data_IF_298252452934
#
_entry.id   IF_298252452934
#
_cell.length_a   1.000
_cell.length_b   1.000
_cell.length_c   1.000
_cell.angle_alpha   90.00
_cell.angle_beta   90.00
_cell.angle_gamma   90.00
#
_symmetry.space_group_name_H-M   'P 1'
#
loop_
_entity.id
_entity.type
_entity.pdbx_description
1 polymer ?
#
# COMPACT_ATOMS: atom_id res chain seq x y z
N UNK A 1 9.19 0.41 23.52
CA UNK A 1 8.45 0.34 23.04
C UNK A 1 9.14 1.03 21.64
N UNK A 2 8.56 -0.07 20.30
CA UNK A 2 9.07 -0.36 19.40
C UNK A 2 7.61 -0.48 18.13
N UNK A 3 7.24 0.63 17.61
CA UNK A 3 5.71 0.69 16.58
C UNK A 3 6.24 0.41 15.56
N UNK A 4 5.72 -1.24 14.56
CA UNK A 4 5.88 -1.95 13.45
C UNK A 4 4.48 -1.72 13.02
N UNK A 5 5.02 -1.03 11.99
CA UNK A 5 3.57 -1.17 10.45
C UNK A 5 3.97 -2.02 9.35
N UNK A 6 2.74 -2.49 8.90
CA UNK A 6 2.49 -3.69 8.27
C UNK A 6 3.09 -3.34 6.92
N UNK A 7 3.21 -2.22 6.28
CA UNK A 7 3.86 -1.03 5.48
C UNK A 7 4.34 -0.01 5.52
N UNK A 8 5.33 0.16 5.46
CA UNK A 8 5.81 1.93 5.21
C UNK A 8 5.29 2.49 4.09
N UNK A 9 4.65 3.88 4.40
CA UNK A 9 4.12 4.90 2.66
C UNK A 9 5.17 5.62 3.05
N UNK A 10 5.52 6.13 1.77
CA UNK A 10 6.35 7.16 1.21
C UNK A 10 5.67 8.52 1.76
N UNK A 11 6.58 9.56 2.12
CA UNK A 11 5.65 10.92 2.10
C UNK A 11 4.85 11.30 1.42
N UNK A 12 3.31 11.49 1.83
CA UNK A 12 2.44 12.20 1.08
C UNK A 12 1.24 11.08 0.51
N UNK A 13 2.01 9.52 0.55
CA UNK A 13 1.22 8.41 0.54
C UNK A 13 0.29 8.72 1.94
N UNK A 14 -1.15 8.09 1.34
CA UNK A 14 -2.25 8.24 2.65
C UNK A 14 -2.39 6.38 2.42
N UNK A 15 -3.18 6.67 3.85
CA UNK A 15 -3.59 5.19 4.50
C UNK A 15 -5.11 4.97 4.80
N UNK A 16 -6.01 4.33 4.50
CA UNK A 16 -7.27 4.55 5.35
C UNK A 16 -7.51 2.74 6.36
N UNK A 17 -6.17 2.08 6.17
CA UNK A 17 -6.06 0.38 6.37
C UNK A 17 -4.59 0.56 6.65
N UNK A 18 -4.21 1.32 7.12
CA UNK A 18 -2.83 0.65 8.06
C UNK A 18 -2.95 -0.29 9.25
N UNK A 19 -2.35 -1.32 9.60
CA UNK A 19 -2.56 -2.14 10.75
C UNK A 19 -0.93 -1.59 11.13
N UNK A 20 -0.60 -1.66 12.26
CA UNK A 20 0.63 -1.54 13.74
C UNK A 20 0.81 -2.50 14.47
N UNK A 21 1.28 -3.03 15.44
CA UNK A 21 1.69 -3.50 16.07
C UNK A 21 2.71 -2.77 17.30
N UNK A 22 2.76 -2.98 18.78
CA UNK A 22 3.54 -2.24 19.41
C UNK A 22 3.56 -3.52 20.94
N UNK A 23 4.78 -3.88 21.17
CA UNK A 23 4.58 -4.88 22.64
C UNK A 23 4.72 -3.91 23.43
N UNK A 24 3.90 -3.98 24.67
CA UNK A 24 3.64 -2.71 25.81
C UNK A 24 3.85 -3.64 26.99
N UNK A 25 5.31 -3.21 27.79
CA UNK A 25 5.27 -4.36 28.87
C UNK A 25 4.18 -3.86 30.12
N UNK A 26 3.46 -5.32 30.62
CA UNK A 26 2.18 -5.24 31.34
C UNK A 26 1.84 -4.10 32.48
N UNK A 27 2.94 -3.95 33.09
CA UNK A 27 3.31 -2.62 34.21
C UNK A 27 3.14 -1.59 33.68
N UNK A 28 3.05 -1.11 32.21
CA UNK A 28 2.88 -0.01 31.74
C UNK A 28 1.03 0.23 31.03
N UNK A 29 0.60 -0.72 31.30
CA UNK A 29 -0.60 -1.10 30.50
C UNK A 29 -1.52 0.28 31.75
N UNK A 30 -1.54 0.13 32.99
CA UNK A 30 -1.97 0.54 33.73
C UNK A 30 -2.25 2.46 33.79
N UNK A 31 -0.69 2.78 33.41
CA UNK A 31 -0.12 4.01 33.19
C UNK A 31 -1.03 4.46 31.93
N UNK A 32 -1.35 3.69 31.12
CA UNK A 32 -1.63 3.83 29.47
C UNK A 32 -3.09 4.13 29.25
N UNK A 33 -3.96 3.67 30.23
CA UNK A 33 -5.13 3.29 30.43
C UNK A 33 -5.64 3.21 31.47
N UNK A 34 -6.17 4.31 32.49
CA UNK A 34 -6.63 3.83 33.96
C UNK A 34 -7.65 2.32 33.66
N UNK A 35 -8.08 1.85 34.79
CA UNK A 35 -9.00 0.64 34.24
C UNK A 35 -10.60 1.11 33.64
N UNK A 36 -10.39 0.94 32.44
CA UNK A 36 -12.10 0.54 32.23
C UNK A 36 -13.01 -0.32 32.72
N UNK A 37 -14.50 0.01 32.98
CA UNK A 37 -15.20 -0.58 33.39
C UNK A 37 -15.62 -1.41 32.38
N UNK A 38 -15.13 -1.61 31.03
CA UNK A 38 -15.59 -2.18 30.20
C UNK A 38 -14.52 -3.48 29.61
N UNK A 39 -15.01 -4.70 29.38
CA UNK A 39 -14.23 -5.47 28.55
C UNK A 39 -15.26 -5.92 27.58
N UNK A 40 -14.00 -6.64 26.65
CA UNK A 40 -13.96 -6.91 25.46
C UNK A 40 -14.15 -5.86 24.46
N UNK A 41 -14.68 -5.67 23.31
CA UNK A 41 -14.56 -4.70 22.37
C UNK A 41 -13.96 -3.09 22.55
N UNK A 42 -14.45 -2.48 23.98
CA UNK A 42 -14.58 -1.55 24.33
C UNK A 42 -13.78 -1.36 25.48
N UNK A 43 -12.56 -2.29 25.49
CA UNK A 43 -11.91 -2.26 26.35
C UNK A 43 -10.96 -0.93 25.87
N UNK A 44 -10.27 -0.69 24.86
CA UNK A 44 -9.37 0.34 24.56
C UNK A 44 -10.12 1.78 24.01
N UNK A 45 -11.08 1.83 24.09
CA UNK A 45 -12.11 2.90 23.49
C UNK A 45 -11.24 3.77 23.97
N UNK A 46 -11.01 4.19 25.72
CA UNK A 46 -10.54 5.05 26.59
C UNK A 46 -9.18 5.88 25.61
N UNK A 47 -8.06 4.69 25.36
CA UNK A 47 -6.62 4.66 25.11
C UNK A 47 -7.21 5.40 23.51
N UNK A 48 -7.90 4.92 22.98
CA UNK A 48 -7.78 5.36 21.85
C UNK A 48 -8.43 7.08 22.02
N UNK A 49 -9.51 7.67 22.43
CA UNK A 49 -9.51 8.84 22.37
C UNK A 49 -8.67 9.75 22.91
N UNK A 50 -7.96 8.91 23.80
CA UNK A 50 -6.63 9.73 24.32
C UNK A 50 -5.58 10.09 23.00
N UNK A 51 -5.31 9.28 22.23
CA UNK A 51 -4.50 9.18 21.59
C UNK A 51 -5.17 10.03 20.00
N UNK A 52 -6.21 9.96 19.87
CA UNK A 52 -6.59 11.19 18.98
C UNK A 52 -6.61 12.82 19.67
N UNK A 53 -6.29 12.88 21.17
CA UNK A 53 -5.95 14.51 21.50
C UNK A 53 -4.35 14.61 20.91
N UNK A 54 -3.44 13.78 21.20
CA UNK A 54 -2.23 13.98 20.88
C UNK A 54 -1.61 13.72 19.66
N UNK A 55 -1.94 12.99 18.91
CA UNK A 55 -1.69 12.58 17.24
C UNK A 55 -2.49 14.18 16.68
N UNK A 56 -1.38 14.28 15.55
CA UNK A 56 -1.26 15.28 14.60
C UNK A 56 -3.41 14.94 14.29
N UNK A 57 -3.77 15.92 13.67
CA UNK A 57 -5.11 15.85 13.14
C UNK A 57 -5.31 14.97 11.51
N UNK A 58 -4.35 14.33 10.75
CA UNK A 58 -4.19 14.11 9.58
C UNK A 58 -3.74 12.39 9.95
N UNK A 59 -3.91 11.94 11.39
CA UNK A 59 -3.65 10.58 12.12
C UNK A 59 -4.63 10.09 12.96
N UNK A 60 -5.47 8.80 13.05
CA UNK A 60 -6.20 8.10 13.60
C UNK A 60 -6.33 7.34 14.07
N UNK A 61 -6.46 6.63 15.10
CA UNK A 61 -6.17 5.00 15.61
C UNK A 61 -7.68 4.78 15.33
N UNK A 62 -8.07 3.68 14.72
CA UNK A 62 -9.44 3.54 14.65
C UNK A 62 -10.22 2.83 15.11
N UNK A 63 -8.93 1.72 15.34
CA UNK A 63 -9.33 0.30 16.11
C UNK A 63 -8.03 -0.03 17.10
N UNK A 64 -8.19 -0.94 18.38
CA UNK A 64 -6.95 -1.74 18.72
C UNK A 64 -7.67 -3.08 19.64
N UNK A 65 -6.64 -3.63 19.56
CA UNK A 65 -6.70 -4.93 19.75
C UNK A 65 -5.95 -5.75 20.29
N UNK A 66 -6.20 -6.88 21.23
CA UNK A 66 -5.31 -7.35 21.65
C UNK A 66 -4.46 -8.25 20.42
N UNK A 67 -2.94 -8.22 20.47
CA UNK A 67 -2.59 -9.14 18.80
C UNK A 67 -2.39 -10.53 19.62
N UNK A 68 -3.02 -11.83 18.36
CA UNK A 68 -2.57 -13.16 19.05
C UNK A 68 -1.21 -13.28 18.89
N UNK A 69 -0.59 -14.33 19.47
CA UNK A 69 0.47 -14.67 19.57
C UNK A 69 0.85 -15.40 18.16
N UNK A 70 2.34 -14.51 18.32
CA UNK A 70 3.14 -14.35 16.68
C UNK A 70 2.68 -13.18 15.95
N UNK A 71 1.68 -12.94 16.18
CA UNK A 71 1.54 -11.68 15.31
C UNK A 71 2.68 -10.70 15.09
N UNK A 72 2.86 -10.66 14.11
CA UNK A 72 3.72 -9.30 13.55
C UNK A 72 2.87 -8.56 12.12
N UNK A 73 2.64 -7.54 12.42
CA UNK A 73 1.83 -6.61 11.37
C UNK A 73 2.29 -6.86 9.84
N UNK A 74 3.36 -6.70 9.91
CA UNK A 74 4.43 -6.79 8.62
C UNK A 74 4.94 -8.04 7.94
N UNK A 75 5.47 -9.06 9.24
CA UNK A 75 5.47 -10.28 8.76
C UNK A 75 4.43 -11.63 8.70
N UNK A 76 3.48 -11.42 9.15
CA UNK A 76 2.23 -12.28 9.23
C UNK A 76 1.28 -11.66 7.93
N UNK A 77 1.34 -10.32 7.18
CA UNK A 77 0.61 -10.26 6.16
C UNK A 77 0.46 -11.07 5.17
N UNK A 78 -0.50 -11.56 4.10
CA UNK A 78 -0.80 -12.12 3.52
C UNK A 78 -0.93 -11.47 2.00
N UNK A 79 -1.04 -9.87 2.24
CA UNK A 79 -1.20 -9.23 0.96
C UNK A 79 -1.38 -7.82 1.53
N UNK A 80 -1.21 -6.89 0.60
CA UNK A 80 -1.81 -5.24 1.11
C UNK A 80 -2.02 -5.12 -0.36
N UNK A 81 -3.64 -4.06 -0.32
CA UNK A 81 -4.86 -3.64 -1.20
C UNK A 81 -4.20 -1.95 -0.92
N UNK A 82 -4.01 -1.69 -2.21
CA UNK A 82 -3.43 0.12 -3.08
C UNK A 82 -4.74 0.20 -3.44
N UNK A 83 -5.23 1.49 -3.70
CA UNK A 83 -5.24 2.50 -4.16
C UNK A 83 -4.83 3.62 -5.41
N UNK A 84 -5.21 3.63 -6.20
CA UNK A 84 -4.40 5.13 -6.73
C UNK A 84 -5.31 5.98 -7.71
N UNK A 85 -6.14 6.89 -7.37
CA UNK A 85 -6.65 7.92 -7.78
C UNK A 85 -6.30 9.28 -9.02
N UNK A 86 -6.88 9.09 -9.94
CA UNK A 86 -6.81 10.19 -11.34
C UNK A 86 -7.66 11.00 -11.44
N UNK A 87 -7.55 12.03 -11.68
CA UNK A 87 -8.51 13.02 -12.47
C UNK A 87 -8.28 13.89 -14.08
N UNK A 88 -8.91 13.33 -14.97
CA UNK A 88 -8.38 13.83 -16.14
C UNK A 88 -9.72 15.18 -16.23
N UNK A 89 -10.42 15.61 -15.26
CA UNK A 89 -11.02 16.45 -15.46
C UNK A 89 -10.35 18.06 -16.09
N UNK A 90 -10.61 18.84 -16.99
CA UNK A 90 -9.61 19.77 -17.31
C UNK A 90 -9.27 20.83 -15.96
N UNK A 91 -10.16 20.72 -15.18
CA UNK A 91 -9.88 21.92 -14.18
C UNK A 91 -9.21 21.22 -12.89
N UNK A 92 -8.30 19.93 -13.02
CA UNK A 92 -7.66 19.01 -11.88
C UNK A 92 -9.02 18.56 -11.03
N UNK A 93 -7.98 18.08 -10.04
CA UNK A 93 -9.12 17.20 -9.10
C UNK A 93 -10.14 18.28 -8.43
N UNK A 94 -11.29 17.86 -8.13
CA UNK A 94 -12.43 18.56 -7.01
C UNK A 94 -11.51 19.05 -5.61
N UNK A 95 -11.94 20.63 -5.19
CA UNK A 95 -10.92 20.54 -3.89
C UNK A 95 -10.84 19.53 -3.17
N UNK A 96 -12.05 19.41 -2.45
CA UNK A 96 -12.20 17.72 -1.14
C UNK A 96 -11.14 16.82 -1.73
N UNK A 97 -11.06 16.39 -3.18
CA UNK A 97 -10.44 14.98 -3.33
C UNK A 97 -8.49 15.51 -3.85
N UNK A 98 -8.89 16.85 -3.55
CA UNK A 98 -7.79 17.07 -3.95
C UNK A 98 -6.02 16.65 -3.50
N UNK A 99 -6.79 16.36 -2.14
CA UNK A 99 -5.47 16.21 -0.94
C UNK A 99 -5.16 14.39 -1.62
N UNK A 100 -6.23 13.24 -2.10
CA UNK A 100 -6.13 12.03 -2.59
C UNK A 100 -6.08 11.74 -4.03
N UNK A 101 -6.20 12.43 -4.63
CA UNK A 101 -6.49 12.28 -6.44
C UNK A 101 -5.38 13.50 -6.70
N UNK A 102 -4.86 12.40 -8.25
CA UNK A 102 -3.88 13.06 -8.55
C UNK A 102 -4.59 13.83 -9.82
N UNK A 103 -4.18 15.38 -9.91
CA UNK A 103 -5.08 16.03 -11.23
C UNK A 103 -3.75 15.52 -12.48
N UNK A 104 -4.63 14.90 -13.33
CA UNK A 104 -3.73 14.27 -15.08
C UNK A 104 -4.37 14.85 -16.10
N UNK A 105 -4.68 16.23 -16.23
CA UNK A 105 -5.53 16.78 -17.42
C UNK A 105 -5.01 16.33 -18.76
N UNK A 106 -5.12 14.99 -18.83
CA UNK A 106 -4.31 15.12 -20.22
C UNK A 106 -5.18 13.39 -20.44
N UNK A 107 -5.63 12.98 -21.60
CA UNK A 107 -6.54 12.34 -21.97
C UNK A 107 -6.02 10.51 -21.58
N UNK A 108 -6.77 9.82 -20.90
CA UNK A 108 -5.66 8.58 -20.75
C UNK A 108 -6.50 7.37 -21.38
N UNK A 109 -6.03 6.66 -22.24
CA UNK A 109 -6.36 5.07 -22.75
C UNK A 109 -6.26 4.53 -21.69
N UNK A 110 -7.41 3.87 -20.77
CA UNK A 110 -7.66 3.12 -19.89
C UNK A 110 -8.10 1.87 -20.17
N UNK A 111 -7.95 1.48 -21.10
CA UNK A 111 -8.25 0.13 -21.86
C UNK A 111 -7.36 -0.67 -22.54
N UNK A 112 -5.78 0.49 -23.25
CA UNK A 112 -4.18 0.27 -23.13
C UNK A 112 -3.75 -0.12 -22.19
N UNK A 113 -3.95 0.51 -21.14
CA UNK A 113 -3.37 0.73 -19.19
C UNK A 113 -3.92 -0.94 -19.08
N UNK A 114 -5.17 -0.95 -19.31
CA UNK A 114 -5.43 -2.05 -18.45
C UNK A 114 -5.12 -3.43 -19.32
N UNK A 115 -5.09 -3.68 -20.71
CA UNK A 115 -3.99 -4.48 -21.47
C UNK A 115 -2.63 -4.33 -21.01
N UNK A 116 -2.02 -3.70 -20.78
CA UNK A 116 -0.76 -3.73 -20.60
C UNK A 116 -0.60 -4.05 -19.00
N UNK A 117 -1.55 -3.74 -17.89
CA UNK A 117 -1.18 -4.20 -16.46
C UNK A 117 -1.64 -6.28 -16.36
N UNK A 118 -2.25 -6.44 -17.38
CA UNK A 118 -2.41 -7.98 -17.31
C UNK A 118 -1.04 -8.77 -17.36
N UNK A 119 -0.31 -8.19 -17.99
CA UNK A 119 0.98 -8.57 -18.63
C UNK A 119 1.98 -8.73 -17.07
N UNK A 120 1.43 -7.74 -16.18
CA UNK A 120 2.16 -7.49 -15.19
C UNK A 120 1.69 -8.43 -13.67
N UNK A 121 0.36 -9.01 -13.60
CA UNK A 121 -0.02 -9.36 -12.60
C UNK A 121 0.68 -11.18 -12.90
N UNK A 122 1.25 -11.82 -11.79
CA UNK A 122 2.15 -12.60 -11.34
C UNK A 122 3.12 -12.55 -10.81
N UNK A 123 3.67 -13.64 -10.43
CA UNK A 123 4.88 -13.60 -9.82
C UNK A 123 6.30 -12.78 -10.71
N UNK A 124 6.52 -12.35 -10.60
CA UNK A 124 7.96 -11.70 -11.34
C UNK A 124 8.96 -10.85 -10.62
N UNK A 125 9.75 -10.39 -11.34
CA UNK A 125 11.30 -9.85 -10.46
C UNK A 125 10.76 -8.02 -11.03
N UNK A 126 10.28 -7.17 -9.92
CA UNK A 126 9.50 -5.70 -10.27
C UNK A 126 11.34 -5.23 -10.13
N UNK A 127 11.93 -5.67 -10.33
CA UNK A 127 13.44 -4.84 -10.20
C UNK A 127 13.05 -3.31 -11.15
N UNK A 128 12.54 -3.63 -12.51
CA UNK A 128 12.73 -2.26 -13.67
C UNK A 128 11.35 -1.09 -12.49
N UNK A 129 10.77 -1.52 -11.73
CA UNK A 129 9.90 -0.67 -11.34
C UNK A 129 10.24 -0.27 -9.72
N UNK A 130 11.24 -0.92 -9.25
CA UNK A 130 11.93 -0.34 -7.80
C UNK A 130 12.72 0.50 -7.45
N UNK A 131 12.63 0.92 -6.39
CA UNK A 131 14.01 2.06 -5.99
C UNK A 131 14.98 0.57 -5.14
N UNK A 132 16.05 0.69 -5.48
CA UNK A 132 17.15 -0.55 -5.37
C UNK A 132 17.12 0.02 -3.41
N UNK A 133 16.85 -1.00 -2.91
CA UNK A 133 17.16 -1.22 -1.53
C UNK A 133 18.29 -2.37 -1.27
N UNK A 134 19.50 -2.10 -0.36
CA UNK A 134 20.16 -3.43 0.22
C UNK A 134 19.53 -4.29 0.88
N UNK A 135 20.11 -5.68 0.86
CA UNK A 135 19.49 -6.58 1.55
C UNK A 135 17.55 -6.76 1.29
N UNK A 136 17.03 -6.00 0.08
CA UNK A 136 15.73 -6.83 -0.13
C UNK A 136 15.80 -6.88 -1.53
N UNK A 137 15.04 -8.27 -2.13
CA UNK A 137 14.36 -8.75 -2.70
C UNK A 137 13.53 -7.92 -3.89
N UNK A 138 13.50 -7.70 -4.95
CA UNK A 138 12.48 -7.37 -6.04
C UNK A 138 11.21 -8.10 -6.57
N UNK A 139 11.11 -9.28 -6.33
CA UNK A 139 10.31 -10.63 -6.66
C UNK A 139 9.23 -10.48 -5.83
N UNK A 140 8.02 -10.32 -6.29
CA UNK A 140 6.71 -10.13 -6.04
C UNK A 140 5.98 -10.82 -6.64
N UNK A 141 4.47 -11.14 -5.71
CA UNK A 141 3.81 -11.49 -6.24
C UNK A 141 2.24 -10.80 -6.56
N UNK A 142 2.51 -10.13 -8.40
CA UNK A 142 0.94 -8.70 -8.15
C UNK A 142 0.38 -9.91 -8.45
N UNK A 143 -0.58 -9.78 -7.36
CA UNK A 143 -1.79 -10.36 -7.68
C UNK A 143 -3.31 -9.93 -8.13
N UNK A 144 -3.52 -8.29 -7.85
CA UNK A 144 -4.60 -7.65 -8.78
C UNK A 144 -3.60 -6.19 -9.29
N UNK A 145 -4.21 -5.89 -10.87
CA UNK A 145 -3.75 -4.78 -11.07
C UNK A 145 -4.77 -4.31 -12.01
N UNK A 146 -6.10 -3.45 -12.35
CA UNK A 146 -6.86 -3.34 -12.71
C UNK A 146 -7.39 -1.85 -12.40
N UNK A 147 -7.97 -1.52 -13.29
CA UNK A 147 -8.37 -0.03 -13.94
C UNK A 147 -9.82 0.34 -13.91
N UNK A 148 -10.69 1.28 -13.08
CA UNK A 148 -11.71 1.15 -13.40
C UNK A 148 -12.10 2.92 -14.05
N UNK A 149 -13.55 2.95 -14.33
CA UNK A 149 -13.57 4.57 -14.86
C UNK A 149 -14.72 5.22 -14.49
N UNK A 150 -15.11 6.21 -13.42
CA UNK A 150 -16.49 7.10 -13.38
C UNK A 150 -15.43 8.28 -13.94
N UNK A 151 -16.38 8.74 -14.88
CA UNK A 151 -16.42 10.30 -15.34
C UNK A 151 -14.85 10.46 -15.39
N UNK A 152 -14.40 11.65 -14.63
CA UNK A 152 -13.03 11.75 -15.03
C UNK A 152 -12.77 11.17 -13.85
N UNK A 153 -12.75 10.31 -13.08
CA UNK A 153 -12.26 9.68 -11.53
C UNK A 153 -11.52 8.39 -12.61
N UNK A 154 -10.00 8.31 -12.40
CA UNK A 154 -9.96 7.07 -12.70
C UNK A 154 -8.66 6.72 -11.53
N UNK A 155 -9.39 5.11 -11.38
CA UNK A 155 -9.02 4.51 -10.39
C UNK A 155 -8.00 2.85 -10.19
N UNK A 156 -6.47 2.76 -10.14
CA UNK A 156 -6.19 1.64 -10.21
C UNK A 156 -6.28 0.90 -8.90
N UNK A 157 -6.63 -0.67 -8.43
CA UNK A 157 -6.61 -1.17 -7.85
C UNK A 157 -5.59 -2.04 -7.87
N UNK A 158 -4.56 -2.28 -6.67
CA UNK A 158 -3.24 -3.05 -6.94
C UNK A 158 -3.17 -3.69 -5.52
N UNK A 159 -3.07 -4.73 -5.83
CA UNK A 159 -2.78 -6.19 -4.59
C UNK A 159 -1.75 -6.79 -5.07
N UNK A 160 -1.06 -6.73 -3.77
CA UNK A 160 0.20 -7.80 -3.65
C UNK A 160 0.72 -8.43 -2.53
N UNK A 161 1.30 -9.58 -2.44
CA UNK A 161 1.81 -10.41 -1.19
C UNK A 161 2.68 -9.21 -0.60
N UNK A 162 4.00 -8.75 -1.06
CA UNK A 162 4.15 -7.32 -0.18
C UNK A 162 5.18 -5.76 -1.96
N UNK A 163 5.32 -5.13 -1.50
CA UNK A 163 5.58 -4.38 -2.63
C UNK A 163 7.55 -3.71 -2.19
N UNK A 164 7.79 -3.51 -3.08
CA UNK A 164 9.15 -2.99 -3.06
C UNK A 164 8.83 -1.38 -3.03
N UNK A 165 10.32 -0.57 -3.03
CA UNK A 165 10.05 0.94 -2.65
C UNK A 165 9.70 1.33 -3.95
N UNK A 166 8.99 2.15 -3.55
CA UNK A 166 7.65 2.73 -4.84
C UNK A 166 7.13 2.26 -5.37
N UNK A 167 7.22 0.76 -5.73
CA UNK A 167 6.36 -0.25 -6.92
C UNK A 167 5.40 1.02 -7.55
N UNK A 168 4.48 0.55 -6.66
CA UNK A 168 2.73 0.80 -6.97
C UNK A 168 2.95 1.96 -7.86
N UNK A 169 3.64 2.85 -7.02
CA UNK A 169 3.66 4.62 -7.89
C UNK A 169 4.73 4.43 -9.58
N UNK A 170 6.03 3.26 -9.34
CA UNK A 170 6.17 3.16 -10.71
C UNK A 170 5.47 2.20 -11.71
N UNK A 171 4.58 1.45 -10.89
CA UNK A 171 4.23 0.99 -12.16
C UNK A 171 3.02 1.58 -12.44
N UNK A 172 1.92 2.57 -12.19
CA UNK A 172 1.19 3.55 -12.56
C UNK A 172 2.21 4.65 -12.82
N UNK A 173 2.87 5.26 -13.05
CA UNK A 173 3.92 5.90 -14.13
C UNK A 173 4.04 5.69 -15.04
N UNK A 174 4.32 4.04 -14.80
CA UNK A 174 4.96 3.55 -17.01
C UNK A 174 3.09 3.05 -17.44
N UNK A 175 2.57 2.86 -16.88
CA UNK A 175 0.91 2.68 -17.49
C UNK A 175 0.25 4.10 -17.63
N UNK A 176 0.22 5.43 -17.16
CA UNK A 176 0.10 6.25 -17.56
C UNK A 176 0.96 6.54 -18.89
N UNK A 177 2.23 6.37 -19.03
CA UNK A 177 3.33 6.27 -20.23
C UNK A 177 2.30 5.62 -21.60
N UNK A 178 1.21 4.36 -21.05
CA UNK A 178 1.11 3.80 -22.23
C UNK A 178 -0.57 4.49 -22.22
N UNK A 179 -0.92 4.53 -21.41
CA UNK A 179 -2.42 5.46 -21.75
C UNK A 179 -2.18 6.66 -22.11
N UNK A 180 -1.27 7.34 -22.38
CA UNK A 180 -1.24 8.27 -23.11
C UNK A 180 -0.32 7.93 -25.00
N UNK A 181 -0.21 6.52 -24.73
CA UNK A 181 0.41 6.40 -26.35
C UNK A 181 1.57 6.75 -26.28
N UNK A 182 2.38 7.08 -25.58
CA UNK A 182 3.73 7.27 -25.35
C UNK A 182 4.61 6.12 -25.44
N UNK A 183 4.18 5.25 -25.20
CA UNK A 183 5.17 3.85 -25.20
C UNK A 183 3.63 2.48 -25.00
N UNK A 184 3.86 1.48 -26.29
CA UNK A 184 3.84 0.81 -26.64
C UNK A 184 2.58 -0.29 -25.86
N UNK A 185 1.66 -0.95 -25.52
CA UNK A 185 0.75 -2.05 -24.78
C UNK A 185 1.91 -2.96 -23.94
N UNK A 186 2.95 -3.35 -24.97
CA UNK A 186 4.05 -4.55 -25.05
C UNK A 186 5.16 -3.92 -23.72
N UNK A 187 5.24 -2.68 -23.49
CA UNK A 187 6.61 -1.94 -22.80
C UNK A 187 6.69 -2.56 -21.67
N UNK A 188 5.54 -1.92 -20.81
CA UNK A 188 5.55 -2.51 -19.59
C UNK A 188 6.29 -4.27 -19.03
N UNK A 189 5.65 -5.20 -19.98
CA UNK A 189 6.23 -5.94 -19.99
C UNK A 189 7.49 -6.56 -20.16
N UNK A 190 8.31 -5.99 -21.15
CA UNK A 190 9.60 -5.47 -21.32
C UNK A 190 10.26 -5.01 -20.30
N UNK A 191 10.17 -4.42 -19.27
CA UNK A 191 10.52 -3.46 -18.19
C UNK A 191 10.43 -4.68 -17.09
N UNK A 192 9.93 -6.24 -17.13
CA UNK A 192 10.05 -6.73 -16.64
C UNK A 192 11.37 -7.48 -16.19
N UNK A 193 12.14 -7.34 -17.30
CA UNK A 193 13.32 -8.02 -17.92
C UNK A 193 14.50 -7.33 -17.78
N UNK A 194 14.44 -5.84 -16.74
CA UNK A 194 15.73 -5.12 -16.26
C UNK A 194 15.86 -5.38 -14.79
N UNK A 195 16.93 -5.18 -14.86
CA UNK A 195 17.91 -5.67 -13.72
C UNK A 195 17.79 -4.40 -12.48
N UNK A 196 17.22 -2.99 -13.12
CA UNK A 196 17.52 -1.54 -12.26
C UNK A 196 16.35 -0.82 -12.94
N UNK A 197 15.53 -0.24 -11.76
CA UNK A 197 14.39 0.92 -12.24
C UNK A 197 14.73 2.21 -13.33
N UNK A 198 14.07 1.60 -14.31
CA UNK A 198 13.94 2.66 -15.97
C UNK A 198 13.71 3.80 -15.45
N UNK A 199 14.58 4.80 -16.06
CA UNK A 199 14.54 5.79 -15.99
C UNK A 199 13.00 6.64 -17.10
N UNK A 200 13.02 6.07 -18.33
CA UNK A 200 12.00 5.87 -19.33
C UNK A 200 10.32 6.60 -18.61
N UNK A 201 10.14 6.76 -17.23
CA UNK A 201 9.29 6.99 -16.91
C UNK A 201 9.24 7.64 -15.31
N UNK A 202 8.56 8.80 -15.09
CA UNK A 202 8.61 9.07 -13.80
C UNK A 202 7.78 8.74 -12.78
N UNK A 203 7.71 7.86 -11.79
CA UNK A 203 6.80 7.71 -10.47
C UNK A 203 5.75 8.24 -10.68
N UNK A 204 4.61 8.17 -10.59
CA UNK A 204 3.54 8.65 -10.42
C UNK A 204 3.57 9.71 -9.16
N UNK A 205 2.72 10.83 -8.89
CA UNK A 205 2.76 11.37 -7.24
C UNK A 205 2.19 10.68 -6.19
N UNK A 206 2.81 10.88 -5.22
CA UNK A 206 2.19 10.30 -3.99
C UNK A 206 1.26 10.18 -3.51
N UNK A 207 0.00 10.93 -3.53
CA UNK A 207 -0.49 11.84 -3.00
C UNK A 207 -1.86 11.01 -3.32
N UNK A 208 -2.02 10.34 -4.56
CA UNK A 208 -2.64 9.78 -5.10
C UNK A 208 -3.31 8.59 -4.35
N UNK A 209 -2.31 7.57 -4.10
CA UNK A 209 -1.76 6.44 -3.54
C UNK A 209 -2.20 6.00 -2.06
N UNK A 210 -3.16 5.30 -1.63
CA UNK A 210 -3.97 5.18 -0.50
C UNK A 210 -3.45 3.42 -0.71
N UNK A 211 -2.65 2.83 0.85
CA UNK A 211 -2.93 1.63 1.44
C UNK A 211 -4.79 1.78 1.91
N UNK A 212 -5.28 0.66 1.56
CA UNK A 212 -6.55 0.61 1.86
C UNK A 212 -7.04 -0.35 2.95
N UNK A 213 -6.14 -2.02 2.59
CA UNK A 213 -6.07 -2.76 4.08
C UNK A 213 -5.27 -3.43 3.70
N UNK A 214 -4.59 -4.41 4.75
CA UNK A 214 -4.04 -5.62 4.76
C UNK A 214 -4.54 -6.61 5.28
N UNK A 215 -4.50 -8.07 4.40
CA UNK A 215 -4.95 -9.29 4.81
C UNK A 215 -4.01 -10.17 5.55
N UNK A 216 -4.58 -10.82 6.45
CA UNK A 216 -3.81 -11.65 7.66
C UNK A 216 -4.31 -13.15 7.83
N UNK A 217 -3.83 -13.53 8.11
CA UNK A 217 -4.35 -15.42 7.75
C UNK A 217 -4.80 -15.43 9.54
N UNK A 218 -5.71 -17.20 9.11
CA UNK A 218 -6.35 -17.04 10.71
C UNK A 218 -4.86 -17.15 11.98
N UNK A 219 -5.34 -17.03 13.07
CA UNK A 219 -4.66 -16.92 14.06
C UNK A 219 -3.50 -18.01 14.36
N UNK A 220 -3.89 -19.52 13.69
CA UNK A 220 -3.25 -20.28 13.94
C UNK A 220 -2.11 -20.92 12.95
N UNK A 221 -1.93 -19.92 12.28
CA UNK A 221 -1.31 -19.91 10.83
C UNK A 221 -0.49 -18.65 11.01
N UNK A 222 -0.29 -18.13 11.71
CA UNK A 222 0.37 -17.00 12.03
C UNK A 222 1.93 -17.05 12.12
N UNK A 223 2.50 -17.86 12.86
CA UNK A 223 3.91 -18.34 13.09
C UNK A 223 4.62 -19.04 12.03
N UNK A 224 3.52 -20.12 11.14
CA UNK A 224 4.15 -20.02 9.74
C UNK A 224 3.90 -19.46 8.97
N UNK A 225 3.29 -18.01 8.83
CA UNK A 225 3.37 -17.29 7.91
C UNK A 225 4.47 -16.25 8.25
N UNK A 226 4.92 -15.97 9.18
CA UNK A 226 6.43 -15.37 9.44
C UNK A 226 7.61 -15.85 9.12
N UNK A 227 7.65 -17.14 9.24
CA UNK A 227 9.10 -17.71 8.58
C UNK A 227 8.72 -18.08 6.93
N UNK A 228 7.86 -18.09 6.05
CA UNK A 228 8.11 -17.91 5.28
C UNK A 228 8.45 -16.18 4.48
N UNK A 229 7.43 -15.47 5.31
CA UNK A 229 7.65 -14.22 4.98
C UNK A 229 9.44 -13.59 4.93
N UNK A 230 9.94 -14.18 6.26
CA UNK A 230 10.83 -13.70 6.30
C UNK A 230 12.62 -14.48 5.32
N UNK A 231 11.97 -15.53 4.79
CA UNK A 231 12.92 -16.21 3.82
C UNK A 231 12.66 -15.33 2.34
N UNK A 232 13.86 -14.88 2.04
CA UNK A 232 14.26 -13.86 0.78
C UNK A 232 14.01 -14.70 -0.51
N UNK A 233 12.79 -14.87 -1.64
CA UNK A 233 13.19 -15.18 -2.75
C UNK A 233 13.88 -14.91 -3.27
N UNK A 234 15.23 -15.68 -3.87
CA UNK A 234 15.77 -15.67 -4.76
C UNK A 234 15.75 -15.91 -6.03
N UNK A 235 16.27 -15.64 -7.12
CA UNK A 235 15.89 -15.52 -8.90
C UNK A 235 16.08 -16.73 -8.83
#
# INVERSE_FOLDING_TARGET
MRLRAAGRTDTGVHATGQVAHVDVPLAALPKAYPRSPHTGEAEFVPLIRRLGRFLPTDVRVLDITRAPAGFDARFSALRRHYVYRLSTAPYGAQPQLARYVTAWPRPLDVDAMAAASRDLVGLHDFAGFCRHRPNATTIRDLQRLDWSREGDLITAHVTADAFCWSMVRSLVGALLAVGEHRRPVSWCRELLSATSRSSDYAAAPPHGLTLVSVDYPPDDQLEARNLVTRDLRTR
#
